data_IF_615270503361
#
_entry.id   IF_615270503361
#
_cell.length_a   1.000
_cell.length_b   1.000
_cell.length_c   1.000
_cell.angle_alpha   90.00
_cell.angle_beta   90.00
_cell.angle_gamma   90.00
#
_symmetry.space_group_name_H-M   'P 1'
#
loop_
_entity.id
_entity.type
_entity.pdbx_description
1 polymer ?
#
# COMPACT_ATOMS: atom_id res chain seq x y z
N UNK A 1 33.16 0.18 22.12
CA UNK A 1 31.92 -1.18 22.85
C UNK A 1 31.02 -1.07 21.76
N UNK A 2 30.52 -2.42 21.90
CA UNK A 2 29.45 -2.89 21.05
C UNK A 2 27.80 -2.02 22.26
N UNK A 3 27.33 -1.11 21.07
CA UNK A 3 26.32 -0.56 21.54
C UNK A 3 25.08 -1.60 21.39
N UNK A 4 24.66 -1.81 22.19
CA UNK A 4 23.57 -3.29 22.41
C UNK A 4 22.66 -2.60 22.03
N UNK A 5 21.81 -2.91 20.93
CA UNK A 5 20.45 -3.29 20.23
C UNK A 5 19.21 -3.56 21.06
N UNK A 6 18.38 -2.90 21.80
CA UNK A 6 17.10 -3.30 22.27
C UNK A 6 15.66 -3.35 21.64
N UNK A 7 15.03 -4.05 21.80
CA UNK A 7 13.88 -4.19 21.04
C UNK A 7 12.66 -4.17 22.37
N UNK A 8 11.77 -3.22 21.95
CA UNK A 8 10.46 -3.24 22.71
C UNK A 8 9.25 -2.91 22.19
N UNK A 9 8.05 -3.04 22.73
CA UNK A 9 6.77 -2.70 22.45
C UNK A 9 6.69 -1.32 23.11
N UNK A 10 6.27 -0.37 22.21
CA UNK A 10 6.16 0.87 23.13
C UNK A 10 4.42 0.61 22.72
N UNK A 11 4.44 1.53 23.91
CA UNK A 11 2.90 2.00 24.21
C UNK A 11 2.89 3.49 23.49
N UNK A 12 1.53 3.02 22.73
CA UNK A 12 1.37 4.03 21.54
C UNK A 12 0.33 4.93 22.20
N UNK A 13 -0.45 4.91 23.54
CA UNK A 13 -0.82 6.25 24.14
C UNK A 13 -0.38 6.79 25.21
N UNK A 14 0.93 6.66 25.41
CA UNK A 14 1.94 7.07 25.42
C UNK A 14 2.94 8.46 24.67
N UNK A 15 2.49 9.34 24.44
CA UNK A 15 3.15 10.52 23.51
C UNK A 15 4.49 10.06 23.41
N UNK A 16 5.27 10.64 23.85
CA UNK A 16 6.72 10.10 23.83
C UNK A 16 7.09 8.74 23.48
N UNK A 17 6.77 7.69 23.70
CA UNK A 17 6.79 6.51 23.01
C UNK A 17 6.75 6.41 21.77
N UNK A 18 4.99 6.85 21.40
CA UNK A 18 4.58 7.33 20.32
C UNK A 18 5.12 8.01 19.02
N UNK A 19 5.45 9.38 19.57
CA UNK A 19 6.94 10.42 18.77
C UNK A 19 7.57 9.21 18.79
N UNK A 20 8.40 8.92 19.30
CA UNK A 20 9.68 7.96 19.24
C UNK A 20 9.78 7.05 17.75
N UNK A 21 8.63 6.24 17.98
CA UNK A 21 7.78 5.04 17.29
C UNK A 21 7.92 5.64 15.43
N UNK A 22 6.90 6.63 15.68
CA UNK A 22 6.41 7.50 14.56
C UNK A 22 7.94 8.22 14.01
N UNK A 23 8.43 9.74 14.63
CA UNK A 23 9.49 10.04 14.23
C UNK A 23 10.76 9.18 13.39
N UNK A 24 10.96 7.65 13.62
CA UNK A 24 11.90 7.09 12.80
C UNK A 24 11.41 6.56 11.51
N UNK A 25 10.13 6.44 11.73
CA UNK A 25 9.16 6.75 10.18
C UNK A 25 9.09 7.47 9.24
N UNK A 26 8.93 8.93 9.87
CA UNK A 26 9.29 10.53 9.09
C UNK A 26 10.75 10.91 8.94
N UNK A 27 11.34 10.26 9.46
CA UNK A 27 12.91 10.77 8.97
C UNK A 27 13.89 9.35 7.83
N UNK A 28 12.44 8.26 7.84
CA UNK A 28 12.81 7.71 6.42
C UNK A 28 11.88 7.87 5.13
N UNK A 29 11.04 9.26 5.58
CA UNK A 29 10.26 9.68 4.69
C UNK A 29 10.67 11.00 3.93
N UNK A 30 11.43 11.29 4.60
CA UNK A 30 12.11 12.77 4.30
C UNK A 30 13.36 12.17 3.41
N UNK A 31 13.38 10.96 3.69
CA UNK A 31 15.01 10.61 2.88
C UNK A 31 14.79 10.08 1.67
N UNK A 32 14.18 9.07 2.17
CA UNK A 32 13.61 8.13 0.87
C UNK A 32 12.20 8.36 -0.19
N UNK A 33 11.44 9.48 0.58
CA UNK A 33 10.70 9.73 -0.46
C UNK A 33 9.14 8.99 -0.96
N UNK A 34 9.92 7.70 0.24
CA UNK A 34 8.45 6.85 0.78
C UNK A 34 7.65 6.04 2.01
N UNK A 35 6.99 6.35 2.35
CA UNK A 35 6.46 5.25 3.56
C UNK A 35 6.74 3.94 3.66
N UNK A 36 7.69 4.03 4.98
CA UNK A 36 8.33 2.16 5.22
C UNK A 36 7.36 1.75 5.87
N UNK A 37 5.70 1.92 6.20
CA UNK A 37 4.88 1.36 6.72
C UNK A 37 3.75 1.77 5.69
N UNK A 38 2.98 0.57 4.39
CA UNK A 38 1.96 0.77 4.28
C UNK A 38 0.72 1.32 4.86
N UNK A 39 -0.14 1.42 4.59
CA UNK A 39 -1.63 1.93 5.02
C UNK A 39 -2.31 0.48 5.76
N UNK A 40 -2.41 -0.26 5.63
CA UNK A 40 -2.69 -1.94 6.07
C UNK A 40 -2.04 -2.10 7.14
N UNK A 41 -0.72 -1.81 7.77
CA UNK A 41 0.54 -2.32 8.60
C UNK A 41 -0.20 -0.86 9.59
N UNK A 42 0.14 0.45 9.46
CA UNK A 42 -0.74 1.69 10.35
C UNK A 42 -1.83 1.28 11.12
N UNK A 43 -3.00 0.64 10.04
CA UNK A 43 -4.48 0.34 10.42
C UNK A 43 -4.34 -0.78 11.16
N UNK A 44 -3.80 -1.73 10.96
CA UNK A 44 -3.45 -2.71 11.56
C UNK A 44 -3.06 -2.97 13.10
N UNK A 45 -1.85 -1.83 13.11
CA UNK A 45 -1.13 -1.31 14.60
C UNK A 45 -2.43 -0.48 15.45
N UNK A 46 -2.88 0.54 14.80
CA UNK A 46 -4.32 1.07 15.49
C UNK A 46 -5.33 0.18 15.76
N UNK A 47 -5.52 -0.85 15.13
CA UNK A 47 -6.71 -1.48 15.86
C UNK A 47 -6.00 -2.64 16.68
N UNK A 48 -4.68 -3.14 16.64
CA UNK A 48 -4.49 -4.02 17.96
C UNK A 48 -3.90 -5.18 16.98
N UNK A 49 -4.31 -5.43 15.77
CA UNK A 49 -3.69 -6.57 15.13
C UNK A 49 -2.57 -6.92 14.76
N UNK A 50 -1.67 -5.77 14.29
CA UNK A 50 -0.42 -6.04 14.51
C UNK A 50 0.33 -5.44 15.73
N UNK A 51 1.59 -5.80 15.89
CA UNK A 51 1.98 -5.14 16.98
C UNK A 51 3.52 -3.97 16.85
N UNK A 52 3.26 -2.96 17.25
CA UNK A 52 4.75 -1.81 16.77
C UNK A 52 5.70 -1.93 17.69
N UNK A 53 6.23 -2.41 17.09
CA UNK A 53 8.39 -2.80 18.03
C UNK A 53 9.10 -1.50 17.51
N UNK A 54 9.83 -1.02 18.64
CA UNK A 54 10.77 0.22 18.91
C UNK A 54 12.01 -0.94 18.89
N UNK A 55 12.97 -0.18 18.09
CA UNK A 55 14.96 -0.92 17.98
C UNK A 55 15.79 0.71 18.98
N UNK A 56 15.78 0.81 20.14
CA UNK A 56 16.74 1.60 20.86
C UNK A 56 17.63 1.14 21.02
N UNK A 57 19.07 2.03 20.85
CA UNK A 57 20.48 2.28 21.62
C UNK A 57 20.44 2.85 22.55
N UNK A 58 21.14 2.04 23.61
CA UNK A 58 21.48 3.03 24.95
C UNK A 58 22.69 3.47 24.42
N UNK A 59 23.16 5.01 24.99
CA UNK A 59 24.29 5.64 24.96
C UNK A 59 24.22 6.37 26.67
N UNK A 60 25.74 7.17 27.02
CA UNK A 60 26.05 7.39 28.21
C UNK A 60 25.70 8.84 28.02
N UNK A 61 25.50 9.58 26.59
CA UNK A 61 25.47 10.80 26.09
C UNK A 61 23.84 11.08 26.25
N UNK A 62 22.99 10.39 25.89
CA UNK A 62 21.45 10.04 25.38
C UNK A 62 20.57 9.26 26.04
N UNK A 63 21.12 8.66 26.87
CA UNK A 63 20.13 7.55 27.80
C UNK A 63 19.33 6.61 26.38
N UNK A 64 18.34 6.69 25.64
CA UNK A 64 17.84 5.79 25.19
C UNK A 64 17.09 6.94 23.72
N UNK A 65 17.85 5.65 23.09
CA UNK A 65 17.15 6.66 21.83
C UNK A 65 16.41 5.57 20.74
N UNK A 66 15.57 6.31 20.37
CA UNK A 66 15.01 4.78 19.05
C UNK A 66 16.21 5.24 17.65
N UNK A 67 15.80 4.12 16.87
CA UNK A 67 16.80 3.84 15.98
C UNK A 67 15.97 3.10 15.06
N UNK A 68 15.10 2.53 14.94
CA UNK A 68 14.11 1.70 14.96
C UNK A 68 12.77 1.49 14.64
N UNK A 69 12.20 1.56 13.57
CA UNK A 69 10.94 1.36 14.21
C UNK A 69 10.52 -0.37 13.30
N UNK A 70 9.63 -1.11 13.92
CA UNK A 70 9.18 -2.23 13.07
C UNK A 70 8.05 -2.55 13.31
N UNK A 71 7.30 -2.98 12.45
CA UNK A 71 5.57 -3.73 12.54
C UNK A 71 5.31 -4.99 12.32
N UNK A 72 4.93 -6.14 13.36
CA UNK A 72 5.06 -7.61 13.67
C UNK A 72 3.80 -8.28 13.49
N UNK A 73 3.53 -9.00 12.55
CA UNK A 73 2.07 -9.99 13.01
C UNK A 73 1.36 -10.36 11.59
N UNK A 74 0.36 -10.94 11.85
CA UNK A 74 -0.33 -11.83 10.78
C UNK A 74 0.76 -12.44 9.54
N UNK A 75 1.88 -12.57 10.06
CA UNK A 75 2.49 -13.51 8.99
C UNK A 75 3.42 -12.23 8.55
N UNK A 76 3.07 -10.91 8.87
CA UNK A 76 4.41 -9.70 8.40
C UNK A 76 4.86 -9.55 8.97
N UNK A 77 5.92 -8.46 8.30
CA UNK A 77 7.32 -8.11 9.21
C UNK A 77 7.44 -6.47 8.28
N UNK A 78 7.46 -5.57 9.07
CA UNK A 78 8.10 -4.07 8.25
C UNK A 78 9.05 -3.85 8.93
N UNK A 79 9.73 -3.69 8.76
CA UNK A 79 11.18 -2.33 9.31
C UNK A 79 11.84 -1.34 8.89
N UNK A 80 12.01 -0.40 9.49
CA UNK A 80 13.06 0.83 9.49
C UNK A 80 14.01 1.30 10.00
N UNK A 81 15.12 1.18 9.60
CA UNK A 81 16.19 1.84 10.55
C UNK A 81 16.18 3.51 10.27
N UNK A 82 16.36 4.49 11.12
CA UNK A 82 16.35 6.25 10.52
C UNK A 82 18.29 6.24 10.34
N UNK A 83 17.91 6.78 9.18
CA UNK A 83 18.80 6.88 8.00
C UNK A 83 20.32 7.26 8.34
N UNK A 84 20.27 8.39 9.44
CA UNK A 84 20.88 8.06 10.53
C UNK A 84 22.35 7.22 10.93
N UNK A 85 21.68 6.73 11.20
CA UNK A 85 21.80 5.06 11.59
C UNK A 85 21.85 3.87 10.92
N UNK A 86 22.01 4.09 9.31
CA UNK A 86 22.34 3.08 8.59
C UNK A 86 23.49 2.92 8.48
N UNK A 87 23.94 1.57 7.41
CA UNK A 87 25.32 0.91 7.27
C UNK A 87 25.86 0.64 8.90
N UNK A 88 25.76 0.71 9.38
CA UNK A 88 26.30 0.44 11.07
C UNK A 88 25.86 -0.98 11.78
N UNK A 89 25.36 -1.98 10.92
CA UNK A 89 24.60 -3.54 10.87
C UNK A 89 23.29 -3.62 11.90
N UNK A 90 23.08 -2.25 12.58
CA UNK A 90 21.82 -2.06 13.85
C UNK A 90 20.49 -2.94 12.77
N UNK A 91 20.48 -2.81 11.27
CA UNK A 91 19.14 -3.41 10.92
C UNK A 91 19.28 -4.68 10.96
N UNK A 92 20.33 -5.70 10.45
CA UNK A 92 20.56 -7.05 10.65
C UNK A 92 20.42 -7.25 12.19
N UNK A 93 20.81 -6.30 13.07
CA UNK A 93 20.51 -7.14 14.80
C UNK A 93 18.92 -7.12 15.19
N UNK A 94 18.47 -5.81 14.64
CA UNK A 94 17.23 -5.77 14.56
C UNK A 94 16.21 -6.98 14.24
N UNK A 95 16.31 -7.40 12.60
CA UNK A 95 16.22 -8.16 11.80
C UNK A 95 16.14 -9.53 12.80
N UNK A 96 16.97 -9.90 13.16
CA UNK A 96 17.48 -11.37 13.74
C UNK A 96 16.73 -11.18 15.39
N UNK A 97 16.71 -10.32 15.79
CA UNK A 97 15.99 -9.97 17.00
C UNK A 97 14.25 -10.30 16.70
N UNK A 98 13.61 -9.82 15.57
CA UNK A 98 12.17 -10.12 15.65
C UNK A 98 12.23 -11.69 14.82
N UNK A 99 13.28 -12.42 14.36
CA UNK A 99 13.17 -13.58 13.25
C UNK A 99 13.33 -14.58 14.49
N UNK A 100 13.93 -14.11 15.85
CA UNK A 100 13.49 -14.98 17.37
C UNK A 100 12.56 -14.91 17.66
N UNK A 101 11.55 -14.32 17.48
CA UNK A 101 10.41 -14.56 18.12
C UNK A 101 9.11 -14.70 17.34
N UNK A 102 9.43 -15.00 15.62
CA UNK A 102 8.68 -15.56 14.89
C UNK A 102 8.11 -16.61 14.61
N UNK A 103 6.95 -16.76 14.49
CA UNK A 103 6.61 -18.12 14.17
C UNK A 103 6.00 -18.39 12.40
N UNK A 104 6.33 -19.39 11.33
CA UNK A 104 5.90 -19.85 10.78
C UNK A 104 6.27 -19.04 9.59
N UNK A 105 5.83 -18.85 8.21
CA UNK A 105 6.07 -18.04 7.09
C UNK A 105 5.92 -16.16 7.69
N UNK A 106 7.26 -15.86 6.64
CA UNK A 106 6.92 -14.52 6.71
C UNK A 106 7.28 -13.77 5.48
N UNK A 107 6.54 -12.16 5.35
CA UNK A 107 6.55 -11.70 4.31
C UNK A 107 6.79 -10.35 4.91
N UNK A 108 7.58 -9.57 4.06
CA UNK A 108 7.94 -8.02 3.92
C UNK A 108 7.88 -7.53 2.80
N UNK A 109 7.87 -6.11 2.91
CA UNK A 109 7.98 -5.15 1.80
C UNK A 109 9.13 -4.60 2.27
N UNK A 110 9.53 -4.16 0.67
CA UNK A 110 10.59 -2.91 0.17
C UNK A 110 10.27 -1.95 -0.74
N UNK A 111 9.70 -1.19 -0.29
CA UNK A 111 9.07 0.14 -0.49
C UNK A 111 10.35 0.91 -1.40
N UNK A 112 10.30 0.94 -2.52
CA UNK A 112 10.85 1.86 -3.51
C UNK A 112 12.59 0.62 -3.94
N UNK A 113 12.04 -0.58 -4.12
CA UNK A 113 13.43 -1.79 -3.72
C UNK A 113 14.52 -1.22 -3.42
N UNK A 114 14.36 -0.57 -1.63
CA UNK A 114 15.87 -0.17 -1.25
C UNK A 114 17.31 -1.07 -1.13
N UNK A 115 18.23 -1.17 -1.32
CA UNK A 115 19.37 -1.44 -1.41
C UNK A 115 19.87 -2.49 -0.19
N UNK A 116 19.07 -1.48 0.82
CA UNK A 116 19.76 -2.17 2.12
C UNK A 116 18.61 -3.65 2.13
N UNK A 117 17.52 -3.32 2.00
CA UNK A 117 16.42 -4.32 1.96
C UNK A 117 16.77 -5.77 1.60
N UNK A 118 17.60 -5.17 -0.04
CA UNK A 118 17.99 -6.36 -0.83
C UNK A 118 18.93 -7.29 -0.34
N UNK A 119 19.99 -6.70 0.26
CA UNK A 119 21.08 -7.04 1.71
C UNK A 119 20.36 -8.16 2.76
N UNK A 120 19.57 -6.99 2.82
CA UNK A 120 18.81 -7.94 4.80
C UNK A 120 18.12 -8.97 3.99
N UNK A 121 17.24 -9.00 3.37
CA UNK A 121 16.84 -10.02 2.41
C UNK A 121 17.71 -11.36 2.01
N UNK A 122 18.87 -11.36 1.51
CA UNK A 122 19.52 -12.25 0.93
C UNK A 122 20.35 -12.76 2.40
N UNK A 123 20.81 -11.98 3.20
CA UNK A 123 21.14 -12.80 4.12
C UNK A 123 20.37 -13.68 5.25
N UNK A 124 19.50 -12.52 5.31
CA UNK A 124 18.22 -13.38 6.00
C UNK A 124 17.05 -14.91 5.54
N UNK A 125 17.37 -14.95 4.42
CA UNK A 125 16.79 -16.17 4.10
C UNK A 125 15.24 -15.34 3.15
N UNK A 126 15.43 -14.33 2.87
CA UNK A 126 14.09 -14.12 2.36
C UNK A 126 14.06 -13.74 0.50
N UNK A 127 13.26 -14.23 0.04
CA UNK A 127 13.39 -14.97 -1.30
C UNK A 127 12.33 -13.57 -2.05
N UNK A 128 12.38 -12.93 -3.09
CA UNK A 128 11.35 -11.85 -3.01
C UNK A 128 10.52 -12.92 -4.25
N UNK A 129 9.06 -12.61 -3.93
CA UNK A 129 8.11 -12.89 -4.04
C UNK A 129 6.47 -12.09 -5.13
N UNK A 130 6.67 -11.24 -5.12
CA UNK A 130 5.83 -9.76 -6.05
C UNK A 130 6.53 -8.50 -6.18
N UNK A 131 6.53 -8.37 -6.86
CA UNK A 131 6.59 -6.63 -7.70
C UNK A 131 5.53 -5.81 -7.63
N UNK A 132 5.70 -4.82 -7.01
CA UNK A 132 4.79 -3.82 -7.89
C UNK A 132 5.35 -2.55 -8.23
N UNK A 133 4.88 -2.22 -9.72
CA UNK A 133 5.01 -1.31 -10.14
C UNK A 133 4.16 0.07 -9.36
N UNK A 134 5.55 1.17 -9.24
CA UNK A 134 4.73 2.15 -9.04
C UNK A 134 4.64 3.42 -10.32
N UNK A 135 3.34 3.49 -10.91
CA UNK A 135 3.37 4.28 -12.13
C UNK A 135 3.25 5.65 -11.48
N UNK A 136 3.58 6.88 -12.13
CA UNK A 136 2.91 8.37 -12.19
C UNK A 136 2.08 8.69 -13.55
N UNK A 137 1.11 9.37 -13.72
CA UNK A 137 0.67 9.99 -15.01
C UNK A 137 1.31 11.24 -15.19
N UNK A 138 1.42 11.88 -16.57
CA UNK A 138 1.35 13.09 -16.41
C UNK A 138 0.97 14.54 -15.70
N UNK A 139 1.04 15.38 -16.04
CA UNK A 139 0.02 16.49 -15.42
C UNK A 139 -1.26 16.37 -15.93
N UNK A 140 -2.33 16.60 -14.82
CA UNK A 140 -3.71 16.34 -14.79
C UNK A 140 -4.48 17.48 -15.48
N UNK A 141 -4.99 17.83 -16.49
CA UNK A 141 -5.86 18.58 -16.47
C UNK A 141 -6.84 18.61 -16.73
N UNK A 142 -7.64 19.82 -15.75
CA UNK A 142 -9.26 20.07 -15.56
C UNK A 142 -9.94 20.47 -16.56
N UNK A 143 -9.29 20.34 -18.10
CA UNK A 143 -9.91 20.81 -19.08
C UNK A 143 -11.04 20.31 -19.82
N UNK A 144 -11.92 20.97 -20.27
CA UNK A 144 -13.26 21.43 -21.08
C UNK A 144 -13.38 20.45 -21.75
N UNK A 145 -12.30 20.11 -22.27
CA UNK A 145 -11.84 18.99 -23.78
C UNK A 145 -11.91 17.26 -22.78
N UNK A 146 -10.96 17.11 -21.97
CA UNK A 146 -11.72 15.85 -20.60
C UNK A 146 -12.95 15.77 -20.09
N UNK A 147 -13.50 17.10 -19.73
CA UNK A 147 -15.19 16.88 -19.40
C UNK A 147 -16.20 16.52 -20.59
N UNK A 148 -15.78 16.54 -21.74
CA UNK A 148 -16.63 16.07 -23.37
C UNK A 148 -16.28 14.39 -22.93
N UNK A 149 -14.74 14.38 -23.10
CA UNK A 149 -14.56 12.41 -23.06
C UNK A 149 -14.68 11.59 -21.88
N UNK A 150 -14.85 12.24 -20.93
CA UNK A 150 -15.20 11.83 -19.40
C UNK A 150 -16.81 11.45 -19.34
N UNK A 151 -17.53 12.43 -19.95
CA UNK A 151 -18.88 12.47 -20.15
C UNK A 151 -19.98 11.87 -21.03
N UNK A 152 -18.94 11.46 -21.92
CA UNK A 152 -19.14 10.37 -22.82
C UNK A 152 -18.77 9.09 -22.37
N UNK A 153 -17.49 9.03 -21.47
CA UNK A 153 -16.91 7.78 -21.17
C UNK A 153 -18.14 7.12 -20.05
N UNK A 154 -18.76 7.90 -19.47
CA UNK A 154 -19.67 7.51 -18.19
C UNK A 154 -21.00 6.70 -18.19
N UNK A 155 -21.17 6.73 -19.98
CA UNK A 155 -22.74 6.09 -20.96
C UNK A 155 -22.47 5.37 -21.87
N UNK A 156 -21.21 4.64 -21.90
CA UNK A 156 -20.79 3.62 -23.06
C UNK A 156 -21.17 2.23 -22.49
N UNK A 157 -21.70 1.72 -23.71
CA UNK A 157 -22.17 0.07 -23.61
C UNK A 157 -23.15 -0.06 -23.23
N UNK A 158 -24.39 0.94 -22.44
CA UNK A 158 -25.31 0.30 -21.71
C UNK A 158 -24.20 0.19 -19.81
N UNK A 159 -23.40 1.17 -19.65
CA UNK A 159 -22.48 1.01 -18.27
C UNK A 159 -22.85 2.70 -17.84
N UNK A 160 -23.49 3.06 -16.44
CA UNK A 160 -23.19 4.02 -15.73
C UNK A 160 -21.79 3.94 -14.60
N UNK A 161 -21.52 5.32 -14.91
CA UNK A 161 -20.53 5.39 -13.75
C UNK A 161 -20.86 6.23 -12.81
N UNK A 162 -21.20 5.88 -11.40
CA UNK A 162 -21.57 7.39 -10.50
C UNK A 162 -21.42 6.63 -9.45
N UNK A 163 -21.56 7.84 -8.34
CA UNK A 163 -20.75 7.27 -6.92
C UNK A 163 -21.29 5.94 -6.21
N UNK A 164 -20.46 6.13 -5.56
CA UNK A 164 -20.96 4.47 -4.35
C UNK A 164 -21.85 5.24 -3.68
N UNK A 165 -22.79 4.10 -2.82
CA UNK A 165 -24.11 4.89 -2.33
C UNK A 165 -24.10 3.82 -1.11
N UNK A 166 -24.83 3.98 -0.07
CA UNK A 166 -24.82 3.53 1.05
C UNK A 166 -26.33 2.21 0.66
N UNK A 167 -25.49 1.00 1.25
CA UNK A 167 -26.11 -0.48 0.97
C UNK A 167 -25.33 -1.08 -0.60
N UNK A 168 -24.29 -0.33 -1.14
CA UNK A 168 -23.34 -1.32 -2.24
C UNK A 168 -22.13 -1.91 -1.57
N UNK A 169 -22.04 -1.57 -0.42
CA UNK A 169 -20.97 -2.69 0.75
C UNK A 169 -21.08 -3.69 0.06
N UNK A 170 -21.97 -4.71 0.37
CA UNK A 170 -22.24 -6.10 0.41
C UNK A 170 -21.96 -6.75 -1.74
N UNK A 171 -22.19 -6.06 -2.21
CA UNK A 171 -22.41 -6.43 -3.86
C UNK A 171 -20.63 -6.02 -3.96
N UNK A 172 -20.39 -4.69 -3.57
CA UNK A 172 -19.08 -4.70 -3.75
C UNK A 172 -17.83 -5.27 -3.47
N UNK A 173 -17.98 -5.63 -2.04
CA UNK A 173 -17.08 -7.08 -1.04
C UNK A 173 -16.96 -8.41 -2.71
N UNK A 174 -18.51 -8.51 -2.67
CA UNK A 174 -18.12 -9.98 -3.32
C UNK A 174 -17.54 -9.55 -4.41
N UNK A 175 -17.88 -8.63 -5.50
CA UNK A 175 -16.93 -8.37 -6.73
C UNK A 175 -15.56 -8.09 -6.36
N UNK A 176 -15.31 -7.66 -5.51
CA UNK A 176 -13.73 -6.73 -5.12
C UNK A 176 -13.04 -8.42 -4.82
N UNK A 177 -13.68 -9.69 -4.52
CA UNK A 177 -13.06 -10.55 -4.19
C UNK A 177 -12.92 -11.35 -5.42
N UNK A 178 -13.97 -11.50 -6.35
CA UNK A 178 -14.00 -12.63 -7.66
C UNK A 178 -12.63 -11.75 -8.32
N UNK A 179 -12.77 -10.33 -9.07
CA UNK A 179 -12.16 -9.26 -9.02
C UNK A 179 -10.01 -9.94 -9.19
N UNK A 180 -10.14 -9.74 -7.93
CA UNK A 180 -9.05 -10.20 -6.91
C UNK A 180 -8.63 -11.56 -6.25
N UNK A 181 -9.37 -12.42 -6.86
CA UNK A 181 -9.30 -13.78 -6.39
C UNK A 181 -7.85 -14.06 -6.10
N UNK A 182 -7.09 -14.02 -7.10
CA UNK A 182 -5.53 -14.45 -6.80
C UNK A 182 -4.89 -13.49 -5.75
N UNK A 183 -5.15 -12.01 -5.66
CA UNK A 183 -4.34 -11.43 -4.99
C UNK A 183 -4.72 -11.34 -3.13
N UNK A 184 -3.38 -11.60 -2.45
CA UNK A 184 -3.65 -12.48 -1.36
C UNK A 184 -4.62 -11.79 -0.27
N UNK A 185 -4.28 -10.11 -0.13
CA UNK A 185 -4.70 -8.78 0.69
C UNK A 185 -5.52 -8.65 -0.14
N UNK A 186 -6.40 -7.76 -1.63
CA UNK A 186 -6.79 -7.53 -2.12
C UNK A 186 -8.45 -7.90 -2.05
N UNK A 187 -7.88 -9.41 -2.18
CA UNK A 187 -9.20 -10.19 -2.43
C UNK A 187 -10.02 -10.63 -1.38
N UNK A 188 -9.21 -10.19 0.00
CA UNK A 188 -9.81 -10.97 1.11
C UNK A 188 -10.80 -9.43 1.80
N UNK A 189 -10.89 -8.37 1.44
CA UNK A 189 -11.28 -7.21 2.01
C UNK A 189 -12.69 -7.13 2.24
N UNK A 190 -13.29 -7.22 3.57
CA UNK A 190 -14.13 -7.30 4.43
C UNK A 190 -15.08 -6.11 4.21
N UNK A 191 -16.77 -6.50 4.65
CA UNK A 191 -17.20 -4.89 4.55
C UNK A 191 -16.57 -3.77 5.76
N UNK A 192 -16.01 -4.58 6.78
CA UNK A 192 -15.36 -3.91 8.21
C UNK A 192 -14.42 -2.95 7.98
N UNK A 193 -13.30 -4.07 6.75
CA UNK A 193 -12.34 -3.20 6.14
C UNK A 193 -12.30 -2.26 5.12
N UNK A 194 -13.90 -2.10 4.92
CA UNK A 194 -13.93 -1.39 3.47
C UNK A 194 -14.69 -0.19 4.33
N UNK A 195 -15.38 -0.12 5.40
CA UNK A 195 -15.82 0.99 6.34
C UNK A 195 -14.81 1.39 7.55
N UNK A 196 -13.27 0.51 7.46
CA UNK A 196 -12.33 1.38 8.16
C UNK A 196 -12.03 1.86 7.27
N UNK A 197 -11.65 2.01 5.76
CA UNK A 197 -10.91 3.05 4.95
C UNK A 197 -12.01 4.34 4.62
N UNK A 198 -13.64 3.81 5.23
CA UNK A 198 -14.05 4.93 5.08
C UNK A 198 -14.14 5.62 5.99
N UNK A 199 -13.58 5.64 7.34
CA UNK A 199 -13.52 6.08 8.46
C UNK A 199 -12.61 6.78 8.18
N UNK A 200 -11.13 7.01 7.08
CA UNK A 200 -10.21 7.74 6.98
C UNK A 200 -10.29 9.25 6.60
N UNK A 201 -9.59 10.06 7.11
CA UNK A 201 -9.64 11.29 6.61
C UNK A 201 -9.98 11.91 5.46
N UNK A 202 -9.57 10.78 4.35
CA UNK A 202 -8.98 11.75 2.96
C UNK A 202 -10.45 10.98 2.26
N UNK A 203 -11.18 10.35 2.85
CA UNK A 203 -12.38 9.48 2.12
C UNK A 203 -13.50 10.47 2.01
N UNK A 204 -14.05 10.86 0.87
CA UNK A 204 -14.86 10.73 -0.12
C UNK A 204 -16.11 10.02 -0.90
N UNK A 205 -17.32 9.93 -0.52
CA UNK A 205 -17.93 9.12 -0.96
C UNK A 205 -17.94 9.45 -2.73
N UNK A 206 -18.35 10.26 -2.94
CA UNK A 206 -17.84 10.95 -4.91
C UNK A 206 -16.47 10.58 -5.34
N UNK A 207 -15.44 10.20 -4.51
CA UNK A 207 -14.10 9.67 -5.18
C UNK A 207 -13.99 8.34 -5.19
N UNK A 208 -15.19 7.56 -4.54
CA UNK A 208 -15.54 6.22 -5.32
C UNK A 208 -16.42 6.30 -6.25
N UNK A 209 -15.99 5.66 -7.52
CA UNK A 209 -16.70 5.66 -8.27
C UNK A 209 -17.14 4.20 -8.77
N UNK A 210 -18.69 4.16 -8.86
CA UNK A 210 -18.73 2.63 -9.69
C UNK A 210 -19.81 2.90 -11.02
N UNK A 211 -19.35 1.67 -11.13
CA UNK A 211 -19.88 1.08 -12.95
C UNK A 211 -20.66 0.45 -12.57
N UNK A 212 -21.90 0.60 -13.21
CA UNK A 212 -23.41 -0.26 -13.65
C UNK A 212 -23.67 -0.89 -14.55
N UNK A 213 -24.47 -1.70 -14.77
CA UNK A 213 -24.93 -2.60 -15.88
C UNK A 213 -26.48 -1.78 -16.19
N UNK A 214 -27.26 -2.12 -17.07
CA UNK A 214 -28.25 -2.23 -17.20
C UNK A 214 -29.92 -2.24 -16.30
N UNK A 215 -28.81 -3.56 -16.09
CA UNK A 215 -29.63 -4.04 -14.76
C UNK A 215 -29.48 -3.27 -13.14
N UNK A 216 -28.57 -2.22 -13.17
CA UNK A 216 -28.05 -1.48 -11.40
C UNK A 216 -27.15 -2.08 -10.89
N UNK A 217 -26.73 -3.85 -11.67
CA UNK A 217 -25.34 -4.24 -10.96
C UNK A 217 -24.08 -3.82 -11.11
N UNK A 218 -23.27 -3.86 -9.92
CA UNK A 218 -21.78 -3.41 -10.14
C UNK A 218 -21.21 -4.23 -10.99
N UNK A 219 -20.13 -3.73 -11.81
CA UNK A 219 -19.58 -4.52 -12.83
C UNK A 219 -18.25 -3.86 -12.85
N UNK A 220 -17.76 -2.77 -11.97
CA UNK A 220 -16.41 -2.66 -12.49
C UNK A 220 -16.63 -1.44 -10.75
N UNK A 221 -15.61 -0.56 -10.79
CA UNK A 221 -15.10 0.48 -9.69
C UNK A 221 -13.68 0.91 -10.03
N UNK A 222 -13.86 2.34 -9.48
CA UNK A 222 -12.62 2.98 -9.04
C UNK A 222 -12.68 3.62 -8.32
N UNK A 223 -11.72 3.55 -7.51
CA UNK A 223 -11.82 4.17 -5.79
C UNK A 223 -10.60 4.90 -5.86
N UNK A 224 -10.98 6.27 -5.86
CA UNK A 224 -9.75 7.35 -5.78
C UNK A 224 -9.35 7.87 -4.48
N UNK A 225 -7.90 8.12 -4.21
CA UNK A 225 -7.50 8.58 -2.73
C UNK A 225 -6.84 9.77 -2.90
N UNK A 226 -7.02 10.92 -2.42
CA UNK A 226 -6.66 12.64 -2.47
C UNK A 226 -6.75 12.89 -0.78
N UNK A 227 -5.37 12.63 -0.49
CA UNK A 227 -4.96 12.91 0.93
C UNK A 227 -5.31 14.53 1.14
N UNK A 228 -5.55 15.45 1.84
CA UNK A 228 -5.47 16.63 1.79
C UNK A 228 -4.48 17.46 1.84
N UNK A 229 -3.40 16.85 2.05
CA UNK A 229 -2.35 17.43 1.72
C UNK A 229 -1.48 17.23 0.79
N UNK A 230 -1.90 16.36 -0.04
CA UNK A 230 -1.03 15.71 -0.97
C UNK A 230 -1.14 16.54 -2.09
N UNK A 231 -0.21 16.49 -3.31
CA UNK A 231 -0.31 17.46 -4.47
C UNK A 231 -0.63 16.41 -5.24
N UNK A 232 -0.28 14.86 -5.20
CA UNK A 232 -0.61 13.60 -6.15
C UNK A 232 -1.68 13.14 -5.92
N UNK A 233 -2.85 12.83 -6.51
CA UNK A 233 -3.89 11.41 -5.93
C UNK A 233 -3.40 10.38 -6.60
N UNK A 234 -4.14 9.49 -6.01
CA UNK A 234 -3.85 7.47 -6.24
C UNK A 234 -5.08 6.79 -6.60
N UNK A 235 -4.74 6.37 -7.80
CA UNK A 235 -5.36 5.43 -7.93
C UNK A 235 -5.80 4.38 -7.08
N UNK A 236 -6.67 4.10 -6.24
CA UNK A 236 -6.54 3.52 -5.08
C UNK A 236 -6.66 2.24 -5.07
N UNK A 237 -7.86 1.79 -5.71
CA UNK A 237 -8.24 0.81 -6.53
C UNK A 237 -9.49 0.87 -7.68
N UNK A 238 -8.62 -0.16 -8.83
CA UNK A 238 -9.54 -0.20 -9.93
C UNK A 238 -10.04 -1.63 -10.26
N UNK A 239 -10.80 -1.93 -10.41
CA UNK A 239 -10.88 -3.02 -10.55
C UNK A 239 -12.70 -2.94 -11.59
N UNK A 240 -12.72 -4.36 -12.95
CA UNK A 240 -13.85 -4.81 -13.29
C UNK A 240 -13.88 -5.82 -13.37
N UNK A 241 -15.36 -6.69 -12.92
CA UNK A 241 -15.70 -8.19 -13.65
C UNK A 241 -15.06 -8.95 -14.61
N UNK A 242 -14.56 -9.62 -13.83
CA UNK A 242 -14.29 -10.60 -15.23
C UNK A 242 -14.91 -11.26 -15.82
N UNK A 243 -16.41 -11.57 -15.84
CA UNK A 243 -17.54 -11.57 -16.48
C UNK A 243 -18.13 -10.47 -17.63
N UNK A 244 -17.76 -9.36 -17.47
CA UNK A 244 -17.76 -8.31 -18.43
C UNK A 244 -16.68 -7.77 -19.26
N UNK A 245 -15.52 -8.67 -20.05
CA UNK A 245 -14.46 -8.13 -20.40
C UNK A 245 -14.68 -7.43 -21.76
N UNK A 246 -13.47 -6.67 -22.36
CA UNK A 246 -13.50 -6.38 -23.36
C UNK A 246 -14.42 -4.67 -23.49
N UNK A 247 -15.08 -4.17 -22.91
CA UNK A 247 -16.17 -3.01 -23.06
C UNK A 247 -15.71 -1.97 -22.97
N UNK A 248 -14.48 -1.91 -22.60
CA UNK A 248 -13.76 -0.15 -21.98
C UNK A 248 -14.04 0.07 -20.38
N UNK A 249 -14.17 -0.26 -20.10
CA UNK A 249 -15.18 -0.17 -18.64
C UNK A 249 -14.13 0.22 -17.54
N UNK A 250 -12.45 -0.53 -17.54
CA UNK A 250 -11.71 0.05 -16.93
C UNK A 250 -11.23 1.11 -17.66
N UNK A 251 -11.25 1.42 -18.63
CA UNK A 251 -10.21 2.63 -19.50
C UNK A 251 -11.67 3.75 -18.92
N UNK A 252 -12.83 3.51 -19.03
CA UNK A 252 -13.58 4.44 -19.08
C UNK A 252 -13.92 5.01 -17.36
N UNK A 253 -13.50 4.11 -16.31
CA UNK A 253 -13.53 4.17 -14.89
C UNK A 253 -12.13 5.04 -14.59
N UNK A 254 -10.86 4.32 -15.21
CA UNK A 254 -9.58 5.43 -14.97
C UNK A 254 -9.68 7.00 -15.03
N UNK A 255 -10.31 7.05 -17.01
CA UNK A 255 -10.78 8.58 -17.28
C UNK A 255 -11.46 9.23 -16.10
N UNK A 256 -12.54 8.44 -15.52
CA UNK A 256 -13.12 9.30 -14.75
C UNK A 256 -12.59 9.33 -13.49
N UNK A 257 -12.28 8.61 -12.56
CA UNK A 257 -10.98 8.58 -11.89
C UNK A 257 -9.66 10.07 -11.58
N UNK A 258 -9.51 9.97 -12.36
CA UNK A 258 -8.45 11.15 -12.99
C UNK A 258 -8.62 12.66 -13.29
N UNK A 259 -10.23 12.39 -14.01
CA UNK A 259 -11.14 13.60 -13.71
C UNK A 259 -11.22 14.02 -12.55
N UNK A 260 -11.85 12.85 -12.03
CA UNK A 260 -12.43 13.52 -10.29
C UNK A 260 -10.55 13.92 -9.25
N UNK A 261 -9.62 13.55 -9.80
CA UNK A 261 -8.71 13.65 -8.99
C UNK A 261 -7.86 15.34 -9.46
N UNK A 262 -8.71 15.41 -10.99
CA UNK A 262 -8.39 16.91 -11.04
C UNK A 262 -9.27 17.60 -10.74
N UNK A 263 -10.50 17.48 -10.40
CA UNK A 263 -11.58 18.01 -9.72
C UNK A 263 -10.94 18.46 -8.47
N UNK A 264 -10.42 17.77 -7.48
CA UNK A 264 -9.80 17.65 -5.99
C UNK A 264 -8.32 18.06 -6.03
N UNK A 265 -7.86 18.90 -7.16
CA UNK A 265 -6.78 19.73 -7.36
C UNK A 265 -5.50 18.85 -7.26
N UNK A 266 -5.65 17.31 -7.48
CA UNK A 266 -4.47 16.96 -7.79
C UNK A 266 -3.76 17.38 -9.07
N UNK A 267 -2.45 17.46 -9.18
CA UNK A 267 -1.44 17.69 -10.33
C UNK A 267 -1.05 16.58 -11.33
N UNK A 268 -1.12 15.05 -10.55
CA UNK A 268 -0.44 13.68 -11.24
C UNK A 268 -1.57 13.34 -9.93
N UNK A 269 -1.79 11.77 -10.71
CA UNK A 269 -1.91 10.64 -10.29
C UNK A 269 -0.87 9.26 -9.82
N UNK A 270 -0.99 8.49 -9.32
CA UNK A 270 0.03 7.76 -9.12
C UNK A 270 -0.83 6.26 -8.81
N UNK A 271 0.03 5.00 -9.25
CA UNK A 271 -1.47 3.93 -9.29
C UNK A 271 -0.35 2.57 -8.56
N UNK A 272 -0.53 1.86 -7.92
CA UNK A 272 0.33 0.53 -7.61
C UNK A 272 -0.04 -0.96 -8.15
N UNK A 273 0.65 -1.45 -9.16
CA UNK A 273 0.36 -3.12 -9.93
C UNK A 273 1.21 -3.80 -10.04
N UNK A 274 0.57 -4.64 -9.97
CA UNK A 274 1.59 -6.50 -10.24
C UNK A 274 2.29 -5.73 -11.54
N UNK A 275 3.95 -6.31 -11.22
CA UNK A 275 4.20 -6.06 -12.47
C UNK A 275 4.25 -7.40 -13.85
N UNK A 276 3.59 -8.01 -13.37
CA UNK A 276 3.30 -9.22 -13.97
C UNK A 276 1.95 -9.43 -14.88
N UNK A 277 1.41 -7.89 -14.65
CA UNK A 277 -0.56 -7.78 -14.94
C UNK A 277 -0.24 -7.02 -16.67
N UNK A 278 0.05 -7.88 -17.17
CA UNK A 278 0.59 -6.95 -18.70
C UNK A 278 -0.53 -6.29 -19.38
N UNK A 279 -1.86 -6.45 -18.88
CA UNK A 279 -2.75 -5.80 -19.34
C UNK A 279 -3.17 -4.75 -18.57
N UNK A 280 -3.46 -4.55 -17.37
CA UNK A 280 -3.02 -2.89 -16.52
C UNK A 280 -2.24 -2.45 -17.22
N UNK A 281 -0.34 -2.85 -17.34
CA UNK A 281 0.92 -2.09 -17.09
C UNK A 281 0.40 -1.56 -18.54
N UNK A 282 -0.41 -2.34 -20.08
CA UNK A 282 -0.29 -1.51 -21.24
C UNK A 282 -1.51 -0.34 -20.99
N UNK A 283 -2.55 -0.60 -19.91
CA UNK A 283 -3.98 0.44 -20.03
C UNK A 283 -2.84 1.25 -19.84
N UNK A 284 -2.33 1.31 -18.35
CA UNK A 284 -1.59 2.85 -17.98
C UNK A 284 -0.55 3.35 -18.85
N UNK A 285 -0.12 3.17 -19.34
CA UNK A 285 0.67 3.31 -20.40
C UNK A 285 0.44 3.82 -21.47
N UNK A 286 -0.75 3.61 -21.83
CA UNK A 286 -1.65 4.05 -22.90
C UNK A 286 -2.29 5.42 -22.64
N UNK A 287 -2.40 5.88 -20.98
CA UNK A 287 -2.80 6.74 -20.21
C UNK A 287 -1.79 8.04 -19.77
N UNK A 288 -0.36 7.67 -20.25
CA UNK A 288 0.14 8.50 -20.48
C UNK A 288 1.03 8.14 -18.70
N UNK A 289 0.63 6.99 -18.14
CA UNK A 289 1.47 6.84 -17.29
C UNK A 289 3.07 6.07 -17.59
N UNK A 290 3.97 6.23 -16.88
CA UNK A 290 5.07 5.88 -16.81
C UNK A 290 6.14 5.22 -15.23
N UNK A 291 6.85 4.59 -15.24
CA UNK A 291 7.43 4.10 -14.17
C UNK A 291 7.87 4.84 -13.39
N UNK A 292 7.49 5.32 -11.85
CA UNK A 292 8.29 5.98 -11.06
C UNK A 292 9.20 5.13 -9.86
N UNK A 293 8.48 4.24 -9.29
CA UNK A 293 9.52 3.08 -8.40
C UNK A 293 8.63 1.50 -8.49
N UNK A 294 9.30 1.17 -7.71
CA UNK A 294 9.46 -0.33 -7.60
C UNK A 294 9.28 -0.76 -6.24
N UNK A 295 8.25 -1.86 -5.60
CA UNK A 295 7.87 -2.67 -4.58
C UNK A 295 8.09 -3.93 -4.81
N UNK A 296 8.96 -4.39 -3.55
CA UNK A 296 9.15 -5.19 -3.59
C UNK A 296 9.03 -6.37 -2.51
N UNK A 297 8.35 -7.21 -2.22
CA UNK A 297 7.56 -8.41 -1.56
C UNK A 297 8.55 -9.57 -1.32
N UNK A 298 9.15 -9.33 0.01
CA UNK A 298 9.84 -10.73 0.13
C UNK A 298 9.17 -11.41 1.19
N UNK A 299 9.67 -13.01 1.15
CA UNK A 299 9.04 -13.71 1.37
C UNK A 299 10.13 -14.93 2.32
N UNK A 300 10.05 -15.60 4.01
CA UNK A 300 11.06 -16.06 4.50
C UNK A 300 9.64 -17.67 4.48
N UNK A 301 10.22 -18.27 3.98
CA UNK A 301 10.05 -20.06 4.68
C UNK A 301 10.23 -20.56 6.27
N UNK A 302 9.72 -20.71 6.95
CA UNK A 302 10.40 -21.27 8.25
C UNK A 302 9.83 -22.71 8.27
N UNK A 303 10.69 -23.78 7.80
CA UNK A 303 10.40 -25.17 7.72
C UNK A 303 10.00 -25.20 9.33
N UNK A 304 9.07 -26.33 9.69
CA UNK A 304 8.55 -27.15 10.85
C UNK A 304 9.51 -27.29 11.72
N UNK A 305 10.37 -27.79 11.18
CA UNK A 305 11.71 -28.30 11.95
C UNK A 305 13.04 -26.97 12.52
N UNK A 306 12.64 -26.04 12.07
CA UNK A 306 13.74 -24.57 12.75
C UNK A 306 14.73 -24.98 11.67
N UNK A 307 15.12 -25.30 10.95
CA UNK A 307 16.25 -26.11 9.90
C UNK A 307 16.42 -25.03 8.76
N UNK A 308 17.20 -24.20 8.39
CA UNK A 308 17.42 -23.40 6.90
C UNK A 308 17.37 -24.44 5.89
N UNK A 309 16.42 -24.51 4.92
CA UNK A 309 16.55 -24.80 3.95
C UNK A 309 16.90 -23.92 2.20
N UNK A 310 18.27 -24.28 2.21
CA UNK A 310 18.70 -23.39 0.55
C UNK A 310 18.70 -24.33 -0.16
N UNK A 311 17.63 -24.36 -0.82
CA UNK A 311 18.06 -24.34 -2.33
C UNK A 311 17.92 -23.20 -3.50
#
# INVERSE_FOLDING_TARGET
>A
MSDSLRLSVPDLADTEQATGFFRVADAAIDVDGYDPFNEQARLDVHSGRRTPIVATVWSEAEHSRPIGAAIVGRGELDLVIDPLFRGKGYGSVALRGLLATARGNLTAWSHGDHPAARVLADHHGFLPVRRLLQLRSGPLSASADATGRASHARHRDGVTIEPFRDGDEDEWVELNARIFESHPEQGRLTVDDLRARQAEPWYEAKDFLIARDQHGRIVGYDWVKAEPDAVDGEIYVLGVDPAHPGRGTGRALLLAGLERLAERGRTTATVSIEADDSSAVRLYHQLGFTEHTVDVQYRRRIDSDGAFSTH
#
